data_IF_134705484462
#
_entry.id   IF_134705484462
#
_cell.length_a   1.000
_cell.length_b   1.000
_cell.length_c   1.000
_cell.angle_alpha   90.00
_cell.angle_beta   90.00
_cell.angle_gamma   90.00
#
_symmetry.space_group_name_H-M   'P 1'
#
loop_
_entity.id
_entity.type
_entity.pdbx_description
1 polymer ?
#
# COMPACT_ATOMS: atom_id res chain seq x y z
N UNK A 1 -4.00 23.42 6.74
CA UNK A 1 -4.33 23.67 8.45
C UNK A 1 -5.43 22.76 8.71
N UNK A 2 -6.79 22.25 8.46
CA UNK A 2 -7.96 21.83 8.59
C UNK A 2 -7.14 20.02 8.46
N UNK A 3 -7.38 19.90 7.54
CA UNK A 3 -7.24 18.44 6.92
C UNK A 3 -6.07 17.88 7.67
N UNK A 4 -4.68 18.18 8.44
CA UNK A 4 -4.02 17.38 9.31
C UNK A 4 -4.64 17.22 10.50
N UNK A 5 -5.36 18.30 10.74
CA UNK A 5 -6.03 17.91 12.22
C UNK A 5 -7.04 16.70 12.34
N UNK A 6 -7.76 16.91 11.62
CA UNK A 6 -9.04 15.23 11.60
C UNK A 6 -8.19 14.00 10.78
N UNK A 7 -6.85 14.01 10.33
CA UNK A 7 -6.21 12.92 10.14
C UNK A 7 -5.37 12.47 11.05
N UNK A 8 -5.01 13.13 12.51
CA UNK A 8 -3.95 13.47 13.59
C UNK A 8 -5.21 12.61 14.46
N UNK A 9 -6.46 13.27 14.35
CA UNK A 9 -7.25 12.75 15.24
C UNK A 9 -8.24 11.18 15.21
N UNK A 10 -7.69 10.94 13.84
CA UNK A 10 -8.34 9.55 13.44
C UNK A 10 -6.86 8.63 13.94
N UNK A 11 -6.01 8.99 13.36
CA UNK A 11 -4.74 7.91 13.99
C UNK A 11 -4.84 7.98 15.74
N UNK A 12 -5.44 8.71 16.35
CA UNK A 12 -5.21 8.35 17.55
C UNK A 12 -6.47 7.45 18.01
N UNK A 13 -7.27 8.07 16.95
CA UNK A 13 -8.90 7.03 17.55
C UNK A 13 -8.54 5.56 17.23
N UNK A 14 -7.68 5.29 15.92
CA UNK A 14 -7.27 3.73 15.59
C UNK A 14 -6.36 3.20 16.28
N UNK A 15 -5.43 4.06 17.53
CA UNK A 15 -4.35 3.13 18.13
C UNK A 15 -5.71 2.97 18.87
N UNK A 16 -6.11 4.01 19.84
CA UNK A 16 -6.98 3.77 21.18
C UNK A 16 -7.92 2.48 21.06
N UNK A 17 -8.50 2.46 19.63
CA UNK A 17 -9.89 1.39 19.84
C UNK A 17 -9.22 0.22 19.25
N UNK A 18 -8.01 -0.50 18.73
CA UNK A 18 -6.94 -1.50 18.89
C UNK A 18 -6.78 -1.96 20.65
N UNK A 19 -5.66 -0.78 21.24
CA UNK A 19 -5.84 -1.17 22.16
C UNK A 19 -7.00 -1.22 23.30
N UNK A 20 -8.16 -0.66 23.36
CA UNK A 20 -9.11 -1.01 23.91
C UNK A 20 -10.12 -2.53 23.47
N UNK A 21 -9.83 -2.41 22.38
CA UNK A 21 -10.07 -3.92 21.57
C UNK A 21 -9.32 -5.03 22.63
N UNK A 22 -8.12 -4.93 22.63
CA UNK A 22 -7.09 -5.73 22.90
C UNK A 22 -7.56 -6.08 24.70
N UNK A 23 -7.94 -5.21 25.39
CA UNK A 23 -8.38 -5.75 26.50
C UNK A 23 -9.71 -6.62 27.00
N UNK A 24 -10.50 -6.58 25.86
CA UNK A 24 -11.66 -7.25 26.15
C UNK A 24 -11.50 -9.18 25.81
N UNK A 25 -12.02 -9.30 26.76
CA UNK A 25 -11.67 -10.76 27.37
C UNK A 25 -11.92 -11.65 26.57
N UNK A 26 -11.21 -12.82 26.11
CA UNK A 26 -11.51 -14.02 24.82
C UNK A 26 -11.58 -13.11 23.55
N UNK A 27 -10.74 -11.89 23.23
CA UNK A 27 -9.92 -11.14 21.88
C UNK A 27 -8.65 -11.91 22.08
N UNK A 28 -8.37 -13.29 20.83
CA UNK A 28 -6.92 -13.22 20.83
C UNK A 28 -6.72 -12.79 19.45
N UNK A 29 -7.27 -12.33 18.53
CA UNK A 29 -6.34 -12.11 17.19
C UNK A 29 -7.72 -10.87 16.67
N UNK A 30 -6.59 -9.45 16.65
CA UNK A 30 -7.14 -8.31 16.03
C UNK A 30 -6.58 -8.15 14.70
N UNK A 31 -7.28 -8.29 13.64
CA UNK A 31 -7.08 -7.46 12.11
C UNK A 31 -7.35 -5.92 11.60
N UNK A 32 -6.36 -5.39 11.77
CA UNK A 32 -6.43 -4.04 11.03
C UNK A 32 -6.16 -3.67 9.85
N UNK A 33 -6.95 -3.14 8.88
CA UNK A 33 -6.73 -2.54 7.56
C UNK A 33 -7.13 -1.17 7.33
N UNK A 34 -5.52 -1.32 6.74
CA UNK A 34 -5.65 0.74 6.07
C UNK A 34 -5.85 0.33 4.79
N UNK A 35 -6.65 1.54 4.27
CA UNK A 35 -6.81 1.83 2.59
C UNK A 35 -5.52 2.57 2.50
N UNK A 36 -4.88 3.01 3.11
CA UNK A 36 -4.01 4.28 2.44
C UNK A 36 -2.52 4.46 3.09
N UNK A 37 -1.27 4.28 2.63
CA UNK A 37 0.10 4.68 3.13
C UNK A 37 0.49 5.56 3.56
N UNK A 38 -0.13 6.43 3.61
CA UNK A 38 -0.44 7.74 4.20
C UNK A 38 -0.79 8.08 5.82
N UNK A 39 -1.91 6.64 5.88
CA UNK A 39 -2.90 7.11 7.32
C UNK A 39 -2.44 6.37 8.24
N UNK A 40 -1.30 5.25 7.73
CA UNK A 40 -0.20 4.34 8.87
C UNK A 40 0.97 5.36 9.23
N UNK A 41 0.43 5.65 10.32
CA UNK A 41 1.89 6.83 11.41
C UNK A 41 2.46 6.11 12.61
N UNK A 42 3.19 6.41 12.82
CA UNK A 42 4.37 6.46 13.94
C UNK A 42 3.62 5.19 15.17
N UNK A 43 2.49 6.28 15.33
CA UNK A 43 1.47 5.79 16.43
C UNK A 43 0.86 4.37 16.00
N UNK A 44 0.24 4.05 15.08
CA UNK A 44 0.20 2.53 14.15
C UNK A 44 1.59 1.66 14.35
N UNK A 45 2.44 2.15 14.10
CA UNK A 45 3.79 1.53 14.26
C UNK A 45 3.94 0.73 15.62
N UNK A 46 3.90 1.78 16.69
CA UNK A 46 4.05 1.18 17.81
C UNK A 46 2.92 0.59 18.46
N UNK A 47 1.86 0.20 17.86
CA UNK A 47 0.75 -0.49 18.42
C UNK A 47 0.97 -2.10 17.80
N UNK A 48 1.52 -2.37 16.77
CA UNK A 48 2.00 -3.29 16.59
C UNK A 48 3.45 -3.75 17.19
N UNK A 49 3.99 -2.82 18.09
CA UNK A 49 4.67 -3.47 18.72
C UNK A 49 4.62 -3.69 20.33
N UNK A 50 2.86 -3.41 20.90
CA UNK A 50 2.91 -3.11 21.85
C UNK A 50 1.25 -4.17 22.49
N UNK A 51 0.74 -4.34 21.08
CA UNK A 51 -0.44 -5.21 21.23
C UNK A 51 0.05 -6.25 20.21
N UNK A 52 0.11 -7.55 21.61
CA UNK A 52 0.41 -8.66 20.81
C UNK A 52 -0.66 -9.68 19.94
N UNK A 53 -1.90 -9.11 20.53
CA UNK A 53 -3.34 -9.82 19.76
C UNK A 53 -3.39 -9.08 18.18
N UNK A 54 -2.95 -8.23 17.88
CA UNK A 54 -2.60 -7.40 16.32
C UNK A 54 -1.63 -8.77 15.88
N UNK A 55 -2.70 -9.27 14.60
CA UNK A 55 -1.86 -10.29 13.72
C UNK A 55 -0.79 -9.68 13.10
N UNK A 56 0.47 -10.32 12.94
CA UNK A 56 1.04 -10.05 11.95
C UNK A 56 1.70 -9.80 10.44
N UNK A 57 0.38 -8.99 10.27
CA UNK A 57 0.26 -8.90 8.96
C UNK A 57 -0.83 -7.32 8.33
N UNK A 58 0.23 -6.60 7.36
CA UNK A 58 -0.93 -5.76 7.05
C UNK A 58 -0.86 -5.20 5.89
N UNK A 59 -2.04 -4.90 5.31
CA UNK A 59 -2.15 -4.44 3.82
C UNK A 59 -2.11 -2.98 3.78
N UNK A 60 -1.49 -2.53 3.10
CA UNK A 60 -0.29 -1.15 2.36
C UNK A 60 -0.59 -1.22 1.00
N UNK A 61 -1.72 -0.39 0.18
CA UNK A 61 -1.73 -0.34 -1.01
C UNK A 61 -1.06 0.58 -1.83
N UNK A 62 0.32 0.40 -2.20
CA UNK A 62 1.09 1.00 -2.81
C UNK A 62 0.43 1.83 -4.19
N UNK A 63 0.09 1.10 -4.69
CA UNK A 63 -0.56 1.26 -6.03
C UNK A 63 0.24 1.30 -7.63
N UNK A 64 1.49 1.75 -7.28
CA UNK A 64 3.03 1.89 -8.61
C UNK A 64 4.04 1.99 -7.48
N UNK A 65 5.49 1.16 -8.17
CA UNK A 65 7.16 1.78 -7.44
C UNK A 65 7.12 3.08 -7.80
N UNK A 66 6.78 3.69 -9.27
CA UNK A 66 7.10 4.77 -9.91
C UNK A 66 6.93 6.31 -8.99
N UNK A 67 7.53 6.95 -8.22
CA UNK A 67 7.21 8.50 -7.54
C UNK A 67 6.45 8.93 -8.66
N UNK A 68 6.65 9.34 -10.05
CA UNK A 68 6.15 9.88 -11.58
C UNK A 68 4.54 9.47 -11.41
N UNK A 69 4.54 8.15 -11.55
CA UNK A 69 3.13 7.09 -11.76
C UNK A 69 2.18 7.80 -10.18
N UNK A 70 2.48 7.66 -9.11
CA UNK A 70 1.94 8.12 -7.74
C UNK A 70 2.04 9.28 -7.60
N UNK A 71 2.18 10.39 -8.42
CA UNK A 71 2.11 11.68 -8.17
C UNK A 71 1.12 11.70 -9.47
N UNK A 72 1.42 11.22 -10.63
CA UNK A 72 -0.23 11.31 -11.28
C UNK A 72 -1.44 10.38 -10.57
N UNK A 73 -1.27 9.52 -10.17
CA UNK A 73 -2.47 9.13 -9.26
C UNK A 73 -2.71 10.26 -8.41
N UNK A 74 -2.42 11.14 -8.18
CA UNK A 74 -2.45 12.45 -6.69
C UNK A 74 -1.89 11.08 -5.37
N UNK A 75 -1.33 10.49 -5.73
CA UNK A 75 -0.89 9.63 -4.12
C UNK A 75 -0.05 10.74 -3.56
N UNK A 76 -0.40 10.85 -2.12
CA UNK A 76 0.32 11.81 -0.83
C UNK A 76 1.67 10.99 -0.33
N UNK A 77 2.21 10.46 -1.20
CA UNK A 77 3.20 9.50 -0.60
C UNK A 77 4.40 9.16 -1.69
N UNK A 78 5.67 8.83 -1.64
CA UNK A 78 6.61 8.39 -2.54
C UNK A 78 7.20 7.15 -2.10
N UNK A 79 7.76 6.27 -2.98
CA UNK A 79 8.25 5.08 -2.93
C UNK A 79 9.11 5.12 -1.25
N UNK A 80 9.99 6.28 -1.20
CA UNK A 80 10.73 5.81 -0.47
C UNK A 80 10.31 5.91 1.12
N UNK A 81 9.20 6.98 0.93
CA UNK A 81 8.66 6.75 2.05
C UNK A 81 7.63 5.83 2.71
N UNK A 82 7.17 4.96 1.48
CA UNK A 82 6.64 3.35 1.74
C UNK A 82 7.87 2.70 2.29
N UNK A 83 8.78 2.67 1.50
CA UNK A 83 9.97 1.96 1.90
C UNK A 83 10.36 1.64 3.14
N UNK A 84 10.71 2.83 3.80
CA UNK A 84 10.93 3.49 5.28
C UNK A 84 9.68 2.98 6.18
N UNK A 85 8.13 3.20 6.03
CA UNK A 85 7.35 2.79 6.75
C UNK A 85 7.46 1.07 6.80
N UNK A 86 8.14 0.18 5.69
CA UNK A 86 7.76 -0.78 5.97
C UNK A 86 9.47 -1.42 6.72
N UNK A 87 10.28 -0.73 6.65
CA UNK A 87 11.28 -1.14 7.39
C UNK A 87 10.92 -0.84 8.77
N UNK A 88 10.60 0.29 8.76
CA UNK A 88 9.91 0.38 10.62
C UNK A 88 9.07 -0.02 11.13
N UNK A 89 8.05 -0.62 10.34
CA UNK A 89 7.03 -1.76 10.93
C UNK A 89 7.96 -3.45 10.97
N UNK A 90 8.73 -3.55 10.29
CA UNK A 90 9.16 -4.85 10.63
C UNK A 90 10.63 -4.95 11.57
N UNK A 91 11.02 -3.16 11.79
CA UNK A 91 12.09 -3.46 13.00
C UNK A 91 11.16 -3.71 14.24
N UNK A 92 10.15 -3.62 14.72
CA UNK A 92 8.82 -3.46 15.85
C UNK A 92 8.84 -4.98 15.77
N UNK A 93 8.71 -5.61 14.28
CA UNK A 93 7.57 -7.13 14.08
C UNK A 93 8.15 -7.74 13.23
N UNK A 94 9.72 -8.21 12.96
CA UNK A 94 10.34 -8.57 12.12
C UNK A 94 9.38 -9.92 11.07
N UNK A 95 8.40 -10.81 12.09
CA UNK A 95 7.49 -11.51 11.17
C UNK A 95 6.58 -11.44 10.46
N UNK A 96 6.24 -9.53 10.09
CA UNK A 96 5.40 -8.83 9.65
C UNK A 96 5.47 -9.44 8.24
N UNK A 97 3.93 -9.83 7.78
CA UNK A 97 4.05 -9.83 5.82
C UNK A 97 2.54 -8.93 5.71
N UNK A 98 3.66 -8.94 4.57
CA UNK A 98 2.62 -7.67 3.82
C UNK A 98 1.95 -7.97 2.66
N UNK A 99 0.66 -7.15 2.59
CA UNK A 99 0.11 -7.65 1.10
C UNK A 99 -0.19 -5.83 0.19
N UNK A 100 -0.61 -5.85 -0.54
CA UNK A 100 -0.45 -4.85 -1.98
C UNK A 100 -1.54 -4.55 -2.91
N UNK A 101 -1.93 -3.43 -3.19
CA UNK A 101 -2.29 -3.42 -4.41
C UNK A 101 -1.55 -2.55 -5.63
N UNK A 102 -1.27 -3.28 -6.81
CA UNK A 102 -0.69 -3.05 -7.97
C UNK A 102 -1.98 -2.50 -8.93
N UNK A 103 -1.59 -1.28 -9.53
CA UNK A 103 -2.25 -0.96 -10.46
C UNK A 103 -1.20 -0.46 -11.95
N UNK A 104 -1.32 -1.43 -13.24
CA UNK A 104 -0.31 -1.90 -14.35
C UNK A 104 -0.94 -0.84 -15.36
N UNK A 105 0.06 -0.29 -16.03
CA UNK A 105 -0.88 0.51 -17.52
C UNK A 105 -1.41 1.81 -17.17
N UNK A 106 -1.09 2.57 -15.98
CA UNK A 106 -1.99 3.82 -16.18
C UNK A 106 -1.55 4.98 -17.23
N UNK A 107 -2.36 5.31 -17.28
CA UNK A 107 -1.72 6.55 -18.60
C UNK A 107 -0.45 7.20 -18.41
N UNK A 108 0.34 7.07 -19.68
CA UNK A 108 1.67 7.62 -19.85
C UNK A 108 2.80 7.27 -18.59
N UNK A 109 2.34 5.52 -18.33
CA UNK A 109 3.38 4.69 -17.31
C UNK A 109 4.41 4.11 -18.57
N UNK A 110 5.54 4.68 -18.56
CA UNK A 110 6.86 3.85 -19.32
C UNK A 110 7.06 2.56 -18.73
N UNK A 111 7.86 1.94 -19.73
CA UNK A 111 8.57 0.91 -18.98
C UNK A 111 9.70 1.12 -17.87
N UNK A 112 10.23 2.08 -17.81
CA UNK A 112 10.84 2.31 -16.91
C UNK A 112 10.31 2.47 -15.75
N UNK A 113 8.83 2.99 -15.27
CA UNK A 113 7.92 2.95 -14.02
C UNK A 113 7.38 1.97 -13.70
N UNK A 114 7.48 1.34 -15.08
CA UNK A 114 7.04 -0.32 -14.39
C UNK A 114 8.11 -1.21 -14.15
N UNK A 115 8.97 -1.22 -14.37
CA UNK A 115 10.81 -1.31 -13.62
C UNK A 115 10.53 -1.04 -12.57
N UNK A 116 10.19 -0.38 -12.13
CA UNK A 116 10.30 0.88 -10.80
C UNK A 116 9.44 -0.23 -9.97
N UNK A 117 7.87 -0.49 -10.15
CA UNK A 117 7.29 -1.24 -10.17
C UNK A 117 7.79 -2.97 -9.02
N UNK A 118 8.46 -3.40 -10.31
CA UNK A 118 8.97 -4.44 -10.04
C UNK A 118 10.12 -4.62 -8.84
N UNK A 119 10.56 -3.51 -9.18
CA UNK A 119 12.08 -3.27 -8.20
C UNK A 119 11.48 -3.24 -6.67
N UNK A 120 9.99 -2.61 -6.44
CA UNK A 120 9.44 -2.55 -5.23
C UNK A 120 8.90 -3.91 -4.93
N UNK A 121 8.23 -4.61 -6.00
CA UNK A 121 8.00 -5.79 -5.62
C UNK A 121 8.90 -6.99 -5.13
N UNK A 122 10.27 -6.86 -5.60
CA UNK A 122 11.17 -7.81 -5.52
C UNK A 122 12.12 -7.76 -4.21
N UNK A 123 12.07 -6.18 -3.28
CA UNK A 123 12.73 -5.54 -2.83
C UNK A 123 11.55 -5.95 -1.50
N UNK A 124 10.20 -5.50 -1.30
CA UNK A 124 9.69 -5.85 0.33
C UNK A 124 8.90 -7.53 0.25
N UNK A 125 8.89 -8.15 -1.41
CA UNK A 125 8.43 -9.37 -1.27
C UNK A 125 7.48 -9.91 0.10
N UNK A 126 6.14 -9.30 -1.13
CA UNK A 126 4.86 -9.29 -0.47
C UNK A 126 4.21 -10.69 -0.79
N UNK A 127 3.84 -11.45 0.31
CA UNK A 127 2.67 -12.14 0.63
C UNK A 127 2.20 -12.49 0.08
N UNK A 128 0.90 -11.41 -0.22
CA UNK A 128 -0.32 -11.43 -1.10
C UNK A 128 -0.67 -10.31 -1.62
N UNK A 129 -1.11 -10.25 -3.43
CA UNK A 129 -1.42 -9.05 -3.67
C UNK A 129 -1.84 -9.12 -4.96
N UNK A 130 -2.89 -8.02 -4.89
CA UNK A 130 -3.73 -7.66 -5.89
C UNK A 130 -3.43 -6.94 -7.24
N UNK A 131 -3.39 -7.26 -8.17
CA UNK A 131 -3.22 -6.60 -9.53
C UNK A 131 -3.98 -6.33 -10.70
N UNK A 132 -4.20 -5.66 -11.02
CA UNK A 132 -5.44 -4.86 -11.72
C UNK A 132 -4.55 -3.92 -12.69
N UNK A 133 -5.53 -3.87 -14.39
CA UNK A 133 -4.91 -3.16 -15.36
C UNK A 133 -5.45 -1.83 -15.11
N UNK A 134 -5.41 -0.91 -14.96
CA UNK A 134 -5.68 0.67 -15.58
C UNK A 134 -7.16 0.55 -16.07
N UNK A 135 -8.43 1.06 -15.18
CA UNK A 135 -9.50 0.99 -16.15
C UNK A 135 -9.78 2.56 -15.79
N UNK A 136 -10.38 3.94 -16.18
CA UNK A 136 -11.19 4.95 -16.29
C UNK A 136 -12.07 4.81 -15.58
N UNK A 137 -12.28 5.54 -14.54
CA UNK A 137 -12.99 5.72 -13.36
C UNK A 137 -13.97 7.12 -14.03
N UNK A 138 -15.39 7.44 -14.28
CA UNK A 138 -15.71 8.81 -14.72
C UNK A 138 -15.88 9.59 -13.55
N UNK A 139 -15.42 10.93 -13.94
CA UNK A 139 -15.61 11.81 -12.89
C UNK A 139 -13.54 11.70 -12.24
N UNK A 140 -12.71 11.20 -13.02
CA UNK A 140 -11.40 11.51 -12.44
C UNK A 140 -10.68 11.97 -12.83
N UNK A 141 -9.90 12.74 -12.72
CA UNK A 141 -8.47 13.58 -13.78
C UNK A 141 -7.87 12.75 -14.48
N UNK A 142 -7.77 11.45 -14.09
CA UNK A 142 -6.93 10.21 -14.40
C UNK A 142 -7.46 9.64 -16.34
N UNK A 143 -9.08 9.79 -15.67
CA UNK A 143 -10.32 9.40 -17.20
C UNK A 143 -10.15 10.23 -17.92
N UNK A 144 -9.63 11.67 -18.02
CA UNK A 144 -9.29 12.86 -19.04
C UNK A 144 -7.98 12.84 -19.85
N UNK A 145 -7.10 11.82 -19.10
CA UNK A 145 -5.36 11.71 -19.70
C UNK A 145 -5.53 10.50 -20.83
N UNK A 146 -4.89 10.83 -22.05
CA UNK A 146 -4.45 10.41 -23.17
C UNK A 146 -4.00 9.30 -22.29
N UNK A 147 -4.48 7.96 -22.72
CA UNK A 147 -3.86 6.79 -22.82
C UNK A 147 -3.13 6.16 -23.90
N UNK A 148 -2.25 5.96 -23.47
CA UNK A 148 -0.72 5.89 -24.63
C UNK A 148 -0.35 4.85 -24.14
N UNK A 149 -0.92 3.93 -22.93
CA UNK A 149 -0.41 2.44 -23.31
C UNK A 149 -1.34 1.53 -24.03
N UNK A 150 -0.83 0.50 -24.90
CA UNK A 150 -2.15 -0.22 -25.68
C UNK A 150 -1.94 -1.33 -24.78
N UNK A 151 -3.53 -1.75 -25.40
CA UNK A 151 -3.92 -3.01 -24.36
C UNK A 151 -3.02 -4.67 -23.95
N UNK A 152 -2.24 -4.62 -25.21
CA UNK A 152 -1.37 -5.66 -25.37
C UNK A 152 -0.64 -5.22 -24.29
N UNK A 153 0.08 -4.22 -23.82
CA UNK A 153 1.53 -3.75 -23.08
C UNK A 153 0.73 -3.61 -21.38
N UNK A 154 -0.60 -3.46 -21.35
CA UNK A 154 -1.12 -3.55 -20.18
C UNK A 154 -0.98 -5.26 -19.99
N UNK A 155 -1.71 -6.12 -20.85
CA UNK A 155 -1.76 -7.32 -20.20
C UNK A 155 -0.69 -8.16 -20.09
N UNK A 156 0.56 -7.42 -20.52
CA UNK A 156 1.96 -8.22 -20.64
C UNK A 156 2.22 -7.25 -19.24
N UNK A 157 2.37 -6.56 -18.86
CA UNK A 157 3.01 -5.82 -18.03
C UNK A 157 2.19 -6.74 -16.73
N UNK A 158 0.91 -7.18 -16.84
CA UNK A 158 0.08 -7.06 -15.72
C UNK A 158 0.60 -9.35 -15.49
N UNK A 159 0.63 -9.95 -16.71
CA UNK A 159 1.17 -11.05 -16.78
C UNK A 159 2.91 -11.14 -16.15
N UNK A 160 2.97 -10.42 -16.63
CA UNK A 160 4.68 -10.19 -15.61
C UNK A 160 4.84 -9.91 -14.05
N UNK A 161 4.19 -9.27 -14.04
CA UNK A 161 3.77 -8.80 -12.75
C UNK A 161 3.07 -9.64 -11.53
N UNK A 162 1.94 -10.44 -11.83
CA UNK A 162 1.46 -11.14 -11.25
C UNK A 162 2.40 -12.57 -11.39
N UNK A 163 3.23 -13.12 -12.41
CA UNK A 163 3.95 -14.26 -12.69
C UNK A 163 5.36 -14.12 -11.05
N UNK A 164 5.48 -13.04 -11.32
CA UNK A 164 6.96 -12.29 -10.04
C UNK A 164 6.31 -12.56 -8.80
N UNK A 165 4.82 -11.89 -8.74
CA UNK A 165 4.50 -12.22 -7.25
C UNK A 165 3.90 -13.61 -6.84
N UNK A 166 3.75 -14.71 -7.85
CA UNK A 166 3.53 -16.12 -7.62
C UNK A 166 4.54 -17.08 -7.50
N UNK A 167 5.89 -16.03 -7.26
CA UNK A 167 7.15 -17.15 -7.09
C UNK A 167 7.47 -16.41 -5.74
N UNK A 168 7.06 -15.73 -4.97
CA UNK A 168 7.40 -14.97 -3.98
C UNK A 168 6.78 -15.68 -3.01
#
# INVERSE_FOLDING_TARGET
HHTDRRQRQMCIRDRKLIEEAAKIENIERIRFTTSHPHEFKEDLVEVYDKVPELVSHVHLPIQSGSDRILKLMRRRYNVDKYMDLISRIKSVRPEMSFSSDFIVGFPGETKEDFKDTMDVINEVQFDESFSFIYSPRPNTTAADMRDDVSREEKKERLSILQTRLSQL
#
